data_IF_401568581659
#
_entry.id   IF_401568581659
#
_cell.length_a   1.000
_cell.length_b   1.000
_cell.length_c   1.000
_cell.angle_alpha   90.00
_cell.angle_beta   90.00
_cell.angle_gamma   90.00
#
_symmetry.space_group_name_H-M   'P 1'
#
loop_
_entity.id
_entity.type
_entity.pdbx_description
1 polymer ?
#
# COMPACT_ATOMS: atom_id res chain seq x y z
N UNK A 1 -14.36 29.07 -11.68
CA UNK A 1 -12.95 28.77 -12.60
C UNK A 1 -12.00 27.57 -13.27
N UNK A 2 -13.11 27.51 -14.65
CA UNK A 2 -12.64 26.09 -14.98
C UNK A 2 -11.14 26.28 -15.69
N UNK A 3 -10.76 25.06 -15.35
CA UNK A 3 -9.38 24.58 -16.16
C UNK A 3 -9.68 24.50 -17.64
N UNK A 4 -8.73 25.11 -18.45
CA UNK A 4 -8.51 25.13 -19.84
C UNK A 4 -8.28 23.98 -19.97
N UNK A 5 -8.71 23.41 -21.16
CA UNK A 5 -7.56 21.51 -21.65
C UNK A 5 -6.41 22.16 -22.35
N UNK A 6 -5.52 21.56 -21.83
CA UNK A 6 -4.34 21.44 -22.29
C UNK A 6 -4.28 21.26 -23.86
N UNK A 7 -3.76 22.28 -24.66
CA UNK A 7 -3.59 22.01 -25.68
C UNK A 7 -2.68 21.57 -26.55
N UNK A 8 -2.48 20.20 -26.85
CA UNK A 8 -1.49 19.34 -27.14
C UNK A 8 -1.31 19.79 -28.39
N UNK A 9 -0.13 20.72 -29.01
CA UNK A 9 0.17 20.68 -30.84
C UNK A 9 0.00 19.66 -31.30
N UNK A 10 -0.33 19.94 -32.50
CA UNK A 10 -0.78 18.97 -33.45
C UNK A 10 0.47 17.87 -34.54
N UNK A 11 1.42 18.30 -34.17
CA UNK A 11 2.50 18.14 -34.64
C UNK A 11 4.13 18.14 -33.71
N UNK A 12 4.00 16.58 -33.19
CA UNK A 12 5.19 15.95 -32.79
C UNK A 12 5.35 14.47 -33.63
N UNK A 13 5.65 14.89 -34.82
CA UNK A 13 6.15 13.74 -35.10
C UNK A 13 7.94 13.55 -35.73
N UNK A 14 7.87 12.74 -35.09
CA UNK A 14 9.27 11.81 -34.46
C UNK A 14 9.39 11.40 -33.82
N UNK A 15 8.51 11.82 -32.37
CA UNK A 15 9.14 10.49 -30.41
C UNK A 15 7.89 10.56 -30.33
N UNK A 16 6.64 10.64 -30.56
CA UNK A 16 5.46 10.51 -29.84
C UNK A 16 5.26 8.41 -29.84
N UNK A 17 5.82 7.92 -30.81
CA UNK A 17 5.23 6.65 -30.93
C UNK A 17 6.43 5.95 -29.56
N UNK A 18 7.63 6.62 -29.83
CA UNK A 18 8.73 6.07 -28.60
C UNK A 18 8.19 6.35 -26.78
N UNK A 19 7.99 7.64 -27.07
CA UNK A 19 7.08 8.34 -25.44
C UNK A 19 6.36 7.17 -25.02
N UNK A 20 5.27 7.15 -25.92
CA UNK A 20 4.25 6.59 -25.75
C UNK A 20 4.49 4.79 -25.66
N UNK A 21 5.39 3.90 -25.99
CA UNK A 21 6.03 2.96 -25.72
C UNK A 21 6.56 3.03 -24.33
N UNK A 22 7.29 3.73 -24.10
CA UNK A 22 8.81 3.56 -22.73
C UNK A 22 7.60 3.92 -21.69
N UNK A 23 6.46 5.05 -21.88
CA UNK A 23 5.37 5.15 -20.87
C UNK A 23 4.62 3.85 -20.43
N UNK A 24 4.52 2.89 -21.85
CA UNK A 24 3.86 2.07 -21.38
C UNK A 24 4.71 0.99 -21.54
N UNK A 25 5.86 0.77 -21.17
CA UNK A 25 6.97 0.00 -21.04
C UNK A 25 6.82 0.01 -18.99
N UNK A 26 7.24 1.43 -18.66
CA UNK A 26 7.36 2.00 -17.73
C UNK A 26 5.97 1.15 -16.01
N UNK A 27 4.97 2.02 -17.24
CA UNK A 27 3.43 1.30 -16.82
C UNK A 27 3.60 -0.31 -15.81
N UNK A 28 4.08 -0.96 -16.64
CA UNK A 28 4.06 -2.31 -17.27
C UNK A 28 5.31 -2.81 -16.14
N UNK A 29 6.91 -2.45 -16.23
CA UNK A 29 7.50 -2.57 -15.16
C UNK A 29 7.28 -2.05 -13.97
N UNK A 30 6.55 -0.84 -13.37
CA UNK A 30 6.12 -0.66 -12.29
C UNK A 30 4.24 -1.19 -11.71
N UNK A 31 4.51 -2.31 -12.55
CA UNK A 31 2.74 -2.87 -12.38
C UNK A 31 1.45 -1.84 -12.25
N UNK A 32 1.90 -1.10 -12.70
CA UNK A 32 0.61 0.44 -13.08
C UNK A 32 -0.47 -0.29 -13.03
N UNK A 33 -0.60 -1.52 -13.66
CA UNK A 33 -1.71 -2.05 -14.35
C UNK A 33 -2.45 -3.37 -13.53
N UNK A 34 -1.97 -3.66 -12.35
CA UNK A 34 -1.87 -4.53 -11.30
C UNK A 34 -2.82 -3.62 -10.65
N UNK A 35 -3.92 -4.22 -9.91
CA UNK A 35 -5.15 -4.08 -8.87
C UNK A 35 -4.65 -5.32 -8.02
N UNK A 36 -4.14 -4.24 -7.15
CA UNK A 36 -3.42 -4.48 -5.62
C UNK A 36 -4.44 -4.60 -4.43
N UNK A 37 -4.77 -6.05 -3.80
CA UNK A 37 -5.60 -6.44 -2.68
C UNK A 37 -4.99 -5.39 -1.29
N UNK A 38 -4.81 -4.60 -0.11
CA UNK A 38 -3.72 -4.13 0.55
C UNK A 38 -5.04 -4.31 1.63
N UNK A 39 -3.57 -5.17 2.66
CA UNK A 39 -4.33 -5.17 4.36
C UNK A 39 -3.63 -4.10 4.68
N UNK A 40 -4.32 -3.70 5.78
CA UNK A 40 -3.62 -2.30 6.56
C UNK A 40 -3.84 -2.50 8.26
N UNK A 41 -2.16 -2.85 8.51
CA UNK A 41 -2.32 -3.39 10.21
C UNK A 41 -1.76 -2.04 11.18
N UNK A 42 -3.09 -1.53 11.65
CA UNK A 42 -3.19 -0.49 12.94
C UNK A 42 -3.34 0.80 11.80
N UNK A 43 -5.18 1.07 12.80
CA UNK A 43 -5.59 1.96 12.81
C UNK A 43 -5.86 3.10 13.15
N UNK A 44 -4.73 3.26 13.94
CA UNK A 44 -4.64 4.85 14.38
C UNK A 44 -4.20 5.82 13.98
N UNK A 45 -3.52 6.62 14.67
CA UNK A 45 -3.28 7.97 13.89
C UNK A 45 -2.96 7.63 12.46
N UNK A 46 -1.56 6.91 12.11
CA UNK A 46 -1.08 7.04 10.93
C UNK A 46 -2.11 6.09 9.92
N UNK A 47 -2.22 5.15 9.93
CA UNK A 47 -2.97 3.91 9.63
C UNK A 47 -4.32 4.87 9.10
N UNK A 48 -4.85 5.51 9.84
CA UNK A 48 -5.84 6.70 9.15
C UNK A 48 -6.11 7.48 8.16
N UNK A 49 -4.76 8.33 8.68
CA UNK A 49 -4.32 9.14 7.64
C UNK A 49 -4.28 8.50 6.43
N UNK A 50 -3.29 7.54 6.04
CA UNK A 50 -3.27 6.24 4.91
C UNK A 50 -4.32 6.52 4.46
N UNK A 51 -5.56 5.65 5.20
CA UNK A 51 -6.60 5.09 4.70
C UNK A 51 -7.54 6.47 4.29
N UNK A 52 -7.40 7.35 4.70
CA UNK A 52 -8.70 8.79 4.21
C UNK A 52 -7.79 9.49 3.51
N UNK A 53 -6.36 9.54 3.06
CA UNK A 53 -5.92 9.99 1.79
C UNK A 53 -6.71 9.74 0.31
N UNK A 54 -7.01 10.88 -0.16
CA UNK A 54 -7.38 10.53 -1.53
C UNK A 54 -6.57 10.32 -2.32
N UNK A 55 -5.21 10.37 -2.64
CA UNK A 55 -4.39 9.88 -3.27
C UNK A 55 -3.38 8.34 -3.30
N UNK A 56 -3.70 7.86 -1.90
CA UNK A 56 -3.35 6.26 -1.79
C UNK A 56 -4.61 5.35 -2.60
N UNK A 57 -5.78 6.12 -2.83
CA UNK A 57 -6.56 5.19 -3.89
C UNK A 57 -5.92 5.69 -5.50
N UNK A 58 -5.34 5.47 -5.91
CA UNK A 58 -4.88 5.03 -7.38
C UNK A 58 -5.58 4.10 -7.61
N UNK A 59 -6.58 3.98 -9.10
CA UNK A 59 -7.34 3.32 -9.35
C UNK A 59 -7.41 2.08 -9.06
N UNK A 60 -6.38 1.01 -8.49
CA UNK A 60 -5.70 0.18 -8.32
C UNK A 60 -5.27 -0.48 -7.34
N UNK A 61 -4.82 0.35 -5.93
CA UNK A 61 -4.78 0.47 -4.58
C UNK A 61 -5.86 0.33 -3.87
N UNK A 62 -6.69 -0.97 -3.55
CA UNK A 62 -7.49 -1.32 -2.53
C UNK A 62 -7.53 -1.83 -1.44
N UNK A 63 -7.64 -0.41 -0.32
CA UNK A 63 -7.54 -1.30 0.90
C UNK A 63 -9.07 -2.09 0.96
N UNK A 64 -8.94 -3.40 1.00
CA UNK A 64 -10.01 -4.33 1.02
C UNK A 64 -10.20 -4.99 2.97
N UNK A 65 -9.16 -4.92 3.62
CA UNK A 65 -9.26 -5.53 5.26
C UNK A 65 -8.28 -4.29 5.68
N UNK A 66 -8.87 -4.19 6.87
CA UNK A 66 -8.15 -3.63 7.98
C UNK A 66 -8.31 -4.37 9.42
N UNK A 67 -6.81 -4.15 10.00
CA UNK A 67 -6.65 -4.92 11.60
C UNK A 67 -6.30 -3.95 12.51
N UNK A 68 -6.36 -3.80 13.63
CA UNK A 68 -5.77 -3.61 14.89
C UNK A 68 -6.11 -4.08 16.32
N UNK A 69 -5.08 -4.20 17.13
CA UNK A 69 -5.29 -4.99 18.25
C UNK A 69 -5.74 -4.32 19.24
N UNK A 70 -6.27 -3.23 18.80
CA UNK A 70 -7.27 -2.38 19.97
C UNK A 70 -8.67 -3.17 20.55
N UNK A 71 -9.01 -3.57 21.27
CA UNK A 71 -10.71 -4.26 21.11
C UNK A 71 -11.71 -3.26 21.49
N UNK A 72 -11.68 -1.95 21.52
CA UNK A 72 -12.68 -0.69 21.40
C UNK A 72 -13.16 -0.52 20.56
N UNK A 73 -12.22 -1.17 19.25
CA UNK A 73 -12.78 -1.20 17.79
C UNK A 73 -12.50 -1.94 16.75
N UNK A 74 -12.24 -2.83 17.40
CA UNK A 74 -12.47 -4.29 16.38
C UNK A 74 -13.73 -4.68 16.66
N UNK A 75 -14.07 -5.07 15.32
CA UNK A 75 -15.46 -5.10 14.93
C UNK A 75 -16.49 -3.93 14.27
N UNK A 76 -15.70 -2.53 14.85
CA UNK A 76 -16.51 -1.45 14.21
C UNK A 76 -16.01 -1.13 12.77
N UNK A 77 -16.63 -0.61 12.24
CA UNK A 77 -16.76 -0.36 10.60
C UNK A 77 -16.08 1.80 10.74
N UNK A 78 -14.86 1.58 10.05
CA UNK A 78 -14.12 2.43 10.17
C UNK A 78 -13.91 2.95 8.69
N UNK A 79 -14.71 4.23 7.79
CA UNK A 79 -14.57 4.46 6.61
C UNK A 79 -14.78 3.19 5.76
N UNK A 80 -16.09 2.46 5.79
CA UNK A 80 -16.46 1.71 5.03
C UNK A 80 -15.96 0.15 5.32
N UNK A 81 -14.40 -0.22 5.86
CA UNK A 81 -14.14 -1.35 6.35
C UNK A 81 -13.99 -1.99 7.54
N UNK A 82 -14.72 -3.00 8.03
CA UNK A 82 -14.66 -3.45 9.25
C UNK A 82 -13.21 -3.90 9.91
N UNK A 83 -12.98 -3.98 10.99
CA UNK A 83 -11.83 -3.64 11.79
C UNK A 83 -11.60 -4.79 12.31
N UNK A 84 -10.68 -5.64 11.92
CA UNK A 84 -10.80 -7.34 12.01
C UNK A 84 -9.54 -7.67 13.27
N UNK A 85 -9.72 -8.59 14.24
CA UNK A 85 -9.05 -9.11 15.01
C UNK A 85 -7.40 -9.71 14.34
N UNK A 86 -6.47 -8.99 14.92
CA UNK A 86 -5.38 -9.82 14.43
C UNK A 86 -4.94 -11.46 13.74
N UNK A 87 -5.94 -11.86 15.35
CA UNK A 87 -5.31 -13.32 14.92
C UNK A 87 -6.58 -13.75 13.79
N UNK A 88 -7.25 -13.10 13.42
CA UNK A 88 -7.55 -13.79 12.16
C UNK A 88 -6.89 -13.13 10.98
N UNK A 89 -5.66 -12.93 10.78
CA UNK A 89 -4.94 -12.31 9.73
C UNK A 89 -4.75 -13.60 8.82
N UNK A 90 -4.46 -14.68 8.99
CA UNK A 90 -3.90 -15.84 8.12
C UNK A 90 -5.20 -16.31 7.46
N UNK A 91 -6.72 -15.98 7.84
CA UNK A 91 -7.54 -16.40 7.20
C UNK A 91 -7.63 -15.09 6.04
N UNK A 92 -7.74 -13.91 6.76
CA UNK A 92 -8.14 -12.46 5.76
C UNK A 92 -7.14 -12.42 4.88
N UNK A 93 -6.05 -12.63 5.39
CA UNK A 93 -5.21 -12.59 3.90
C UNK A 93 -5.67 -13.61 2.73
N UNK A 94 -5.77 -14.94 3.52
CA UNK A 94 -6.47 -15.76 1.96
C UNK A 94 -7.86 -15.47 1.13
N UNK A 95 -8.21 -15.09 2.11
CA UNK A 95 -9.87 -15.12 1.98
C UNK A 95 -10.17 -13.85 1.18
N UNK A 96 -8.93 -12.63 1.56
CA UNK A 96 -9.25 -11.24 0.46
C UNK A 96 -8.31 -11.13 -0.88
N UNK A 97 -6.97 -12.82 -0.71
CA UNK A 97 -6.24 -12.72 -1.68
C UNK A 97 -5.37 -11.13 -1.66
N UNK A 98 -4.96 -11.04 -0.81
CA UNK A 98 -4.37 -9.56 -0.22
C UNK A 98 -2.54 -10.26 -1.20
N UNK A 99 -2.23 -9.00 -1.52
CA UNK A 99 -1.17 -9.03 -1.59
C UNK A 99 -0.19 -8.12 -1.42
N UNK A 100 -0.45 -6.97 -0.97
CA UNK A 100 0.17 -5.89 -0.34
C UNK A 100 -0.27 -5.35 1.01
N UNK A 101 0.69 -5.55 2.23
CA UNK A 101 0.39 -5.15 3.53
C UNK A 101 1.06 -4.04 3.77
N UNK A 102 0.26 -2.59 4.69
CA UNK A 102 0.64 -1.29 5.37
C UNK A 102 0.48 -2.06 6.85
N UNK A 103 1.83 -1.29 7.26
CA UNK A 103 1.99 -1.91 8.58
C UNK A 103 2.65 -0.08 8.94
N UNK A 104 1.71 0.14 10.37
CA UNK A 104 1.07 1.36 10.85
C UNK A 104 1.33 0.97 12.40
N UNK A 105 1.89 0.00 12.84
CA UNK A 105 1.71 -0.75 14.22
C UNK A 105 2.95 -0.04 14.78
N UNK A 106 3.07 0.01 16.52
CA UNK A 106 3.99 0.34 17.08
C UNK A 106 5.63 -0.28 16.28
N UNK A 107 6.49 0.25 16.83
CA UNK A 107 8.00 0.04 16.41
C UNK A 107 8.24 -1.53 16.87
N UNK A 108 7.95 -1.86 18.01
CA UNK A 108 8.13 -2.96 18.98
C UNK A 108 7.49 -4.81 18.99
N UNK A 109 6.34 -3.99 17.59
CA UNK A 109 5.10 -4.64 17.12
C UNK A 109 5.79 -5.33 15.55
N UNK A 110 6.72 -4.01 14.74
CA UNK A 110 7.09 -4.08 13.45
C UNK A 110 7.68 -5.53 12.98
N UNK A 111 8.40 -6.24 13.35
CA UNK A 111 9.49 -7.07 12.63
C UNK A 111 8.13 -8.56 13.05
N UNK A 112 7.90 -8.84 14.65
CA UNK A 112 6.85 -10.42 14.74
C UNK A 112 5.71 -10.12 13.50
N UNK A 113 5.05 -9.00 13.08
CA UNK A 113 4.10 -8.74 12.07
C UNK A 113 4.59 -9.12 11.05
N UNK A 114 5.89 -8.32 10.61
CA UNK A 114 6.06 -8.83 9.39
C UNK A 114 6.46 -10.57 8.82
N UNK A 115 7.09 -10.75 9.87
CA UNK A 115 7.38 -12.25 9.52
C UNK A 115 6.26 -12.92 9.43
N UNK A 116 5.03 -13.21 10.47
CA UNK A 116 3.62 -13.78 10.23
C UNK A 116 3.41 -12.91 8.47
N UNK A 117 3.31 -11.67 8.57
CA UNK A 117 2.76 -11.49 7.08
C UNK A 117 3.59 -12.40 5.75
N UNK A 118 4.97 -12.57 6.10
CA UNK A 118 6.07 -13.74 5.16
C UNK A 118 5.25 -14.76 5.65
N UNK A 119 5.17 -15.61 6.36
CA UNK A 119 4.33 -16.73 6.44
C UNK A 119 3.08 -17.14 5.55
N UNK A 120 2.49 -15.54 5.50
CA UNK A 120 1.02 -15.48 5.17
C UNK A 120 1.42 -15.36 3.47
N UNK A 121 2.60 -15.56 3.05
CA UNK A 121 2.84 -15.33 1.91
C UNK A 121 2.68 -13.73 1.24
N UNK A 122 2.78 -12.73 1.68
CA UNK A 122 2.22 -11.60 1.29
C UNK A 122 3.61 -11.03 0.45
N UNK A 123 3.36 -10.72 -0.86
CA UNK A 123 4.07 -10.61 -1.56
C UNK A 123 5.13 -8.91 -1.91
N UNK A 124 4.26 -8.07 -1.31
CA UNK A 124 4.81 -6.77 -0.62
C UNK A 124 4.04 -5.98 0.95
N UNK A 125 5.25 -5.61 1.42
CA UNK A 125 4.87 -4.63 2.98
C UNK A 125 5.43 -3.35 2.35
N UNK A 126 4.87 -2.20 3.03
CA UNK A 126 4.81 -1.05 2.97
C UNK A 126 4.90 -0.53 4.62
N UNK A 127 5.86 -0.48 5.08
CA UNK A 127 6.19 0.26 6.67
C UNK A 127 6.86 1.40 7.07
N UNK A 128 6.56 2.27 8.24
CA UNK A 128 6.98 3.83 8.49
C UNK A 128 7.96 3.38 9.15
N UNK A 129 8.11 2.68 10.13
CA UNK A 129 9.03 2.55 10.93
C UNK A 129 10.47 2.81 11.00
N UNK A 130 10.40 3.54 11.51
CA UNK A 130 12.43 3.18 11.62
C UNK A 130 13.45 2.26 12.32
N UNK A 131 13.58 1.13 11.84
CA UNK A 131 13.69 0.03 12.03
C UNK A 131 14.70 -0.73 11.21
N UNK A 132 16.15 -1.40 11.02
CA UNK A 132 16.51 -2.56 9.90
C UNK A 132 15.73 -4.11 10.84
N UNK A 133 14.86 -4.15 9.35
CA UNK A 133 14.30 -5.61 9.52
C UNK A 133 15.48 -6.39 8.97
N UNK A 134 14.97 -7.80 9.67
CA UNK A 134 15.53 -8.63 9.47
C UNK A 134 14.65 -9.66 8.37
N UNK A 135 14.64 -9.46 7.23
CA UNK A 135 14.12 -10.35 6.40
C UNK A 135 15.01 -11.37 5.41
N UNK A 136 14.20 -12.54 4.90
CA UNK A 136 15.02 -13.39 3.88
C UNK A 136 15.32 -12.67 2.96
N UNK A 137 16.63 -12.89 2.42
CA UNK A 137 16.97 -12.15 0.96
C UNK A 137 16.07 -12.13 -0.26
N UNK A 138 15.30 -13.14 -0.38
CA UNK A 138 14.00 -13.44 -1.73
C UNK A 138 13.19 -12.30 -0.81
N UNK A 139 13.00 -11.53 -0.39
CA UNK A 139 11.92 -10.79 -0.24
C UNK A 139 12.02 -9.19 -0.47
N UNK A 140 11.49 -8.54 -1.22
CA UNK A 140 11.61 -6.62 -1.13
C UNK A 140 10.72 -6.34 -0.28
N UNK A 141 11.74 -5.39 0.60
CA UNK A 141 11.31 -4.56 1.70
C UNK A 141 11.54 -3.05 0.93
N UNK A 142 10.46 -1.88 0.91
CA UNK A 142 10.60 -0.42 0.79
C UNK A 142 10.24 0.56 2.58
N UNK A 143 11.29 0.35 2.40
CA UNK A 143 11.27 1.86 3.70
C UNK A 143 11.10 2.74 3.24
N UNK A 144 10.07 3.71 3.90
CA UNK A 144 9.96 5.47 3.11
C UNK A 144 10.37 6.24 4.21
N UNK A 145 11.54 6.56 4.32
CA UNK A 145 11.70 8.09 4.88
C UNK A 145 11.49 9.00 4.59
N UNK A 146 11.22 10.12 5.23
CA UNK A 146 10.55 11.25 5.30
C UNK A 146 12.19 12.47 5.97
N UNK A 147 13.10 12.61 5.18
CA UNK A 147 14.40 13.49 5.46
C UNK A 147 13.69 14.81 5.66
N UNK A 148 13.63 15.28 6.57
CA UNK A 148 13.75 17.24 6.78
C UNK A 148 15.14 17.37 6.31
N UNK A 149 15.59 18.21 5.60
CA UNK A 149 17.09 18.82 5.25
C UNK A 149 16.69 19.70 6.44
N UNK A 150 17.39 19.85 7.56
CA UNK A 150 17.68 21.01 8.41
C UNK A 150 18.30 22.14 8.19
#
# INVERSE_FOLDING_TARGET
MSASPIKVPDVVIGRLPQFVRILNQLKQILAINNNWSVLLLGVGRLGRAIFSYPGFTPDRFHIVAAADSNPTIIGQTIEGLVINDPNTMSTLVRDHSIDISIVAVPIQRTQSVIDELLEYGIKAILHYACITLHVPSEFRILTQYYRYNL
#
